data_IF_248617554664
#
_entry.id   IF_248617554664
#
_cell.length_a   1.000
_cell.length_b   1.000
_cell.length_c   1.000
_cell.angle_alpha   90.00
_cell.angle_beta   90.00
_cell.angle_gamma   90.00
#
_symmetry.space_group_name_H-M   'P 1'
#
loop_
_entity.id
_entity.type
_entity.pdbx_description
1 polymer ?
#
# COMPACT_ATOMS: atom_id res chain seq x y z
N UNK A 1 2.56 -6.66 13.92
CA UNK A 1 1.72 -7.53 12.26
C UNK A 1 2.98 -7.51 11.62
N UNK A 2 3.31 -8.83 11.17
CA UNK A 2 4.14 -9.26 9.93
C UNK A 2 4.01 -9.33 8.85
N UNK A 3 4.77 -8.64 8.08
CA UNK A 3 4.74 -8.38 6.85
C UNK A 3 3.71 -9.59 5.76
N UNK A 4 4.04 -10.54 6.44
CA UNK A 4 2.88 -11.57 5.47
C UNK A 4 1.83 -11.19 5.36
N UNK A 5 1.14 -10.89 6.60
CA UNK A 5 -0.32 -10.93 7.18
C UNK A 5 -0.69 -9.36 6.01
N UNK A 6 0.13 -8.49 5.91
CA UNK A 6 -0.15 -7.89 5.09
C UNK A 6 0.21 -7.80 3.17
N UNK A 7 0.82 -8.99 2.93
CA UNK A 7 0.78 -9.14 1.39
C UNK A 7 -0.08 -10.53 1.23
N UNK A 8 -0.37 -11.45 2.00
CA UNK A 8 -1.56 -12.38 2.07
C UNK A 8 -3.17 -11.53 1.93
N UNK A 9 -3.49 -10.69 3.01
CA UNK A 9 -4.72 -9.59 2.33
C UNK A 9 -4.47 -9.31 1.08
N UNK A 10 -3.24 -8.32 0.30
CA UNK A 10 -3.49 -8.16 -1.17
C UNK A 10 -3.43 -8.95 -2.02
N UNK A 11 -2.71 -9.82 -1.77
CA UNK A 11 -2.93 -11.11 -2.64
C UNK A 11 -4.17 -11.63 -2.70
N UNK A 12 -5.18 -12.33 -1.86
CA UNK A 12 -6.62 -12.50 -2.13
C UNK A 12 -7.51 -11.71 -1.83
N UNK A 13 -7.45 -10.18 -2.49
CA UNK A 13 -7.74 -9.29 -3.24
C UNK A 13 -7.66 -9.14 -4.35
N UNK A 14 -6.61 -9.80 -5.24
CA UNK A 14 -6.32 -9.16 -6.55
C UNK A 14 -7.50 -10.19 -7.37
N UNK A 15 -7.78 -11.05 -6.65
CA UNK A 15 -9.01 -11.71 -8.17
C UNK A 15 -9.92 -10.42 -8.33
N UNK A 16 -10.58 -10.50 -7.03
CA UNK A 16 -11.62 -9.44 -7.13
C UNK A 16 -11.30 -7.73 -7.87
N UNK A 17 -10.13 -7.55 -7.41
CA UNK A 17 -9.75 -5.89 -8.19
C UNK A 17 -9.23 -6.36 -10.28
N UNK A 18 -9.27 -7.83 -9.95
CA UNK A 18 -9.12 -8.03 -11.45
C UNK A 18 -9.81 -8.50 -11.93
N UNK A 19 -11.14 -8.87 -11.18
CA UNK A 19 -13.05 -9.06 -12.12
C UNK A 19 -13.25 -7.68 -12.11
N UNK A 20 -12.93 -6.78 -11.33
CA UNK A 20 -13.75 -5.32 -11.30
C UNK A 20 -13.17 -4.59 -12.34
N UNK A 21 -11.58 -4.67 -12.32
CA UNK A 21 -11.36 -3.85 -13.70
C UNK A 21 -11.69 -4.53 -15.15
N UNK A 22 -11.64 -5.63 -15.19
CA UNK A 22 -12.32 -6.57 -16.59
C UNK A 22 -13.39 -6.60 -17.04
N UNK A 23 -14.01 -5.71 -15.80
CA UNK A 23 -15.70 -5.18 -15.93
C UNK A 23 -15.61 -3.22 -16.46
N UNK A 24 -14.87 -2.79 -16.65
CA UNK A 24 -14.42 -1.55 -16.73
C UNK A 24 -14.32 -0.85 -15.57
N UNK A 25 -14.81 -1.25 -14.51
CA UNK A 25 -15.14 -0.48 -13.25
C UNK A 25 -13.95 0.07 -12.39
N UNK A 26 -13.85 1.20 -11.98
CA UNK A 26 -12.62 1.93 -11.66
C UNK A 26 -12.45 1.33 -10.04
N UNK A 27 -11.41 1.19 -9.60
CA UNK A 27 -10.93 0.62 -8.21
C UNK A 27 -10.25 1.68 -7.58
N UNK A 28 -10.41 2.55 -6.35
CA UNK A 28 -9.90 3.24 -5.68
C UNK A 28 -9.28 2.41 -4.71
N UNK A 29 -8.46 2.42 -4.32
CA UNK A 29 -7.73 1.84 -3.02
C UNK A 29 -6.89 2.81 -1.95
N UNK A 30 -7.40 2.62 -0.85
CA UNK A 30 -6.60 3.50 0.31
C UNK A 30 -5.57 2.34 0.67
N UNK A 31 -4.35 2.67 0.04
CA UNK A 31 -3.07 1.95 0.70
C UNK A 31 -2.67 0.63 -0.75
N UNK A 32 -2.05 0.23 -1.07
CA UNK A 32 -1.27 -0.81 -1.92
C UNK A 32 0.02 -0.85 -1.47
N UNK A 33 0.85 -1.90 -2.16
CA UNK A 33 2.09 -2.13 -2.01
C UNK A 33 3.18 -1.07 -1.83
N UNK A 34 3.21 0.04 -2.10
CA UNK A 34 4.04 1.04 -1.81
C UNK A 34 4.09 1.24 -0.24
N UNK A 35 2.85 1.34 0.65
CA UNK A 35 2.84 1.53 1.76
C UNK A 35 3.72 0.86 2.55
N UNK A 36 3.55 -0.92 2.30
CA UNK A 36 3.97 -1.82 3.30
C UNK A 36 5.81 -1.78 2.63
N UNK A 37 5.95 -1.55 1.98
CA UNK A 37 7.53 -1.54 1.07
C UNK A 37 8.26 -0.21 2.36
N UNK A 38 7.62 0.90 1.63
CA UNK A 38 8.02 2.60 2.46
C UNK A 38 7.85 2.42 4.41
N UNK A 39 6.49 1.76 4.73
CA UNK A 39 6.73 0.89 6.26
C UNK A 39 7.27 0.14 6.79
N UNK A 40 7.79 -0.85 6.05
CA UNK A 40 9.05 -1.83 6.56
C UNK A 40 10.20 -1.66 6.32
N UNK A 41 10.49 -0.84 5.68
CA UNK A 41 12.30 -0.19 5.26
C UNK A 41 12.40 1.13 5.74
N UNK A 42 11.29 1.58 6.70
CA UNK A 42 11.14 2.94 6.94
C UNK A 42 11.21 2.43 8.94
N UNK A 43 9.93 2.17 9.14
CA UNK A 43 9.95 1.59 10.64
C UNK A 43 10.58 0.96 11.47
N UNK A 44 11.01 -0.07 10.03
CA UNK A 44 11.54 -1.59 10.79
C UNK A 44 12.83 -1.64 10.30
N UNK A 45 13.43 -0.39 9.32
CA UNK A 45 14.77 -1.07 8.73
C UNK A 45 15.24 -2.21 7.96
N UNK A 46 13.98 -2.90 7.67
CA UNK A 46 14.55 -4.37 6.88
C UNK A 46 14.79 -3.76 5.22
N UNK A 47 15.56 -4.67 4.98
CA UNK A 47 15.79 -4.43 3.30
C UNK A 47 14.78 -4.06 1.99
N UNK A 48 14.86 -3.09 1.64
CA UNK A 48 14.08 -2.13 0.65
C UNK A 48 13.72 -3.73 -0.27
N UNK A 49 14.62 -4.39 -0.83
CA UNK A 49 14.58 -5.08 -2.11
C UNK A 49 13.52 -6.63 -1.29
N UNK A 50 14.16 -7.18 0.09
CA UNK A 50 13.08 -7.42 0.59
C UNK A 50 11.72 -7.67 1.12
N UNK A 51 11.24 -6.15 1.17
CA UNK A 51 9.88 -5.74 1.41
C UNK A 51 9.20 -5.97 0.06
N UNK A 52 9.79 -5.71 -1.25
CA UNK A 52 9.51 -5.33 -2.22
C UNK A 52 9.33 -6.70 -3.12
N UNK A 53 9.80 -7.96 -2.76
CA UNK A 53 9.74 -9.02 -3.17
C UNK A 53 8.47 -10.06 -2.97
N UNK A 54 7.99 -9.91 -2.15
CA UNK A 54 6.36 -10.66 -1.88
C UNK A 54 4.73 -9.13 -2.71
N UNK A 55 5.74 -8.49 -2.80
CA UNK A 55 4.64 -7.93 -3.85
C UNK A 55 4.58 -7.52 -5.34
N UNK A 56 5.84 -8.41 -5.70
CA UNK A 56 5.96 -8.67 -6.80
C UNK A 56 4.88 -9.63 -7.46
N UNK A 57 4.20 -9.13 -9.10
CA UNK A 57 3.14 -9.58 -9.72
C UNK A 57 2.07 -9.32 -9.71
N UNK A 58 1.91 -8.42 -8.08
CA UNK A 58 0.08 -7.47 -8.13
C UNK A 58 0.02 -7.02 -9.37
N UNK A 59 -1.04 -6.36 -9.45
CA UNK A 59 -1.36 -5.39 -10.62
C UNK A 59 -1.31 -3.87 -10.43
N UNK A 60 -0.15 -3.45 -11.31
CA UNK A 60 0.11 -2.14 -11.38
C UNK A 60 -1.06 -1.08 -11.33
N UNK A 61 -1.20 -0.39 -10.51
CA UNK A 61 -2.52 0.81 -10.36
C UNK A 61 -1.62 1.52 -11.57
N UNK A 62 -2.42 1.95 -12.15
CA UNK A 62 -2.13 3.22 -13.64
C UNK A 62 -1.58 4.61 -12.75
N UNK A 63 -2.53 5.19 -11.80
CA UNK A 63 -2.07 6.31 -11.10
C UNK A 63 -1.96 6.04 -9.62
N UNK A 64 -0.92 7.03 -9.02
CA UNK A 64 -0.43 6.72 -7.63
C UNK A 64 -0.47 8.31 -6.72
N UNK A 65 -1.44 8.60 -6.03
CA UNK A 65 -1.30 9.96 -5.12
C UNK A 65 -0.77 10.01 -3.78
N UNK A 66 0.73 10.44 -3.99
CA UNK A 66 1.48 10.55 -3.02
C UNK A 66 1.01 12.16 -2.20
N UNK A 67 -0.03 11.81 -0.75
CA UNK A 67 -0.14 13.16 0.11
C UNK A 67 1.07 13.31 1.00
N UNK A 68 2.14 14.49 0.37
CA UNK A 68 3.14 14.75 1.26
C UNK A 68 2.67 15.87 2.37
N UNK A 69 2.82 15.11 3.42
CA UNK A 69 2.54 16.20 4.62
C UNK A 69 3.49 15.56 5.48
N UNK A 70 4.13 17.10 6.21
CA UNK A 70 5.37 16.92 7.14
C UNK A 70 4.58 16.08 8.06
N UNK A 71 6.33 16.01 8.83
CA UNK A 71 5.57 14.76 10.23
C UNK A 71 4.86 15.64 11.09
N UNK A 72 5.27 16.67 11.34
CA UNK A 72 4.72 17.24 12.78
C UNK A 72 3.42 17.78 12.13
N UNK A 73 2.87 18.31 10.90
CA UNK A 73 1.45 18.10 11.11
C UNK A 73 0.82 16.95 10.91
N UNK A 74 1.15 15.80 10.85
CA UNK A 74 0.71 14.40 10.60
C UNK A 74 0.40 13.86 12.00
N UNK A 75 1.33 14.34 13.22
CA UNK A 75 1.28 14.15 14.17
C UNK A 75 -0.38 14.45 14.96
N UNK A 76 -0.74 15.74 14.61
CA UNK A 76 -2.05 16.45 15.05
C UNK A 76 -3.15 15.94 14.55
N UNK A 77 -3.10 14.72 13.44
CA UNK A 77 -4.16 13.52 13.10
C UNK A 77 -4.59 12.44 14.21
N UNK A 78 -5.77 12.43 14.25
CA UNK A 78 -6.36 10.91 15.06
C UNK A 78 -5.75 9.93 14.94
N UNK A 79 -5.15 10.00 13.76
CA UNK A 79 -4.61 8.58 13.19
C UNK A 79 -3.12 8.60 12.59
N UNK A 80 -2.14 9.35 13.23
CA UNK A 80 -0.99 9.51 13.20
C UNK A 80 -0.16 8.15 13.45
N UNK A 81 0.68 8.14 11.90
CA UNK A 81 1.36 6.20 12.26
C UNK A 81 0.07 5.35 11.38
N UNK A 82 -1.08 5.55 11.66
CA UNK A 82 -1.70 4.88 10.31
C UNK A 82 -2.10 5.54 9.27
N UNK A 83 -1.92 6.89 8.56
CA UNK A 83 -1.78 7.55 7.05
C UNK A 83 -1.23 8.26 7.12
N UNK A 84 -0.48 8.41 5.71
CA UNK A 84 -1.65 7.58 4.16
C UNK A 84 -0.41 7.25 3.02
N UNK A 85 -1.32 6.30 2.46
CA UNK A 85 -0.82 6.81 0.79
C UNK A 85 -2.46 6.33 -0.07
N UNK A 86 -2.81 7.10 -0.50
CA UNK A 86 -4.08 6.77 -1.21
C UNK A 86 -3.58 6.66 -2.71
N UNK A 87 -4.06 5.42 -3.43
CA UNK A 87 -3.92 5.16 -4.48
C UNK A 87 -5.19 4.93 -5.06
N UNK A 88 -5.36 5.71 -6.14
CA UNK A 88 -6.71 5.64 -7.24
C UNK A 88 -6.82 4.65 -7.97
#
# INVERSE_FOLDING_TARGET
>A
MSLQNITTKRINNMNEIKSLLLKGIWVVCDRYAYSGVAYSSGALNLNKTWCMNPDQGLIKPDVVFYLNVPPNYAQNRSDYGNMCLIIL
#
